data_IF_788492741804
#
_entry.id   IF_788492741804
#
_cell.length_a   1.000
_cell.length_b   1.000
_cell.length_c   1.000
_cell.angle_alpha   90.00
_cell.angle_beta   90.00
_cell.angle_gamma   90.00
#
_symmetry.space_group_name_H-M   'P 1'
#
loop_
_entity.id
_entity.type
_entity.pdbx_description
1 polymer ?
#
# COMPACT_ATOMS: atom_id res chain seq x y z
N UNK A 1 8.67 -9.39 17.66
CA UNK A 1 9.59 -9.23 16.67
C UNK A 1 10.82 -8.61 16.44
N UNK A 2 11.85 -8.81 15.69
CA UNK A 2 12.86 -8.23 15.65
C UNK A 2 12.79 -8.12 14.39
N UNK A 3 13.37 -6.47 14.16
CA UNK A 3 13.82 -5.84 12.36
C UNK A 3 15.16 -5.98 12.11
N UNK A 4 15.26 -6.61 10.82
CA UNK A 4 16.99 -6.43 10.66
C UNK A 4 17.13 -6.37 9.11
N UNK A 5 17.85 -5.39 8.25
CA UNK A 5 18.31 -5.74 7.23
C UNK A 5 19.19 -6.90 6.62
N UNK A 6 19.88 -6.80 7.95
CA UNK A 6 20.86 -8.16 7.63
C UNK A 6 20.79 -9.31 7.63
N UNK A 7 20.89 -10.82 7.13
CA UNK A 7 20.45 -12.08 7.12
C UNK A 7 21.64 -12.33 8.68
N UNK A 8 22.57 -12.05 8.93
CA UNK A 8 23.61 -12.60 9.62
C UNK A 8 23.21 -12.66 11.03
N UNK A 9 22.63 -11.67 11.63
CA UNK A 9 22.22 -10.84 12.41
C UNK A 9 20.93 -10.97 12.79
N UNK A 10 20.06 -12.22 12.99
CA UNK A 10 18.70 -12.12 13.66
C UNK A 10 18.74 -12.43 15.14
N UNK A 11 18.29 -11.91 15.90
CA UNK A 11 18.50 -11.56 17.05
C UNK A 11 17.47 -13.15 17.41
N UNK A 12 17.33 -14.20 17.74
CA UNK A 12 16.50 -15.37 18.12
C UNK A 12 16.21 -15.06 19.76
N UNK A 13 15.40 -14.88 20.44
CA UNK A 13 14.95 -14.35 21.81
C UNK A 13 13.43 -14.86 22.06
N UNK A 14 12.88 -15.27 23.00
CA UNK A 14 12.23 -15.78 23.35
C UNK A 14 11.25 -14.59 24.52
N UNK A 15 10.79 -13.78 24.27
CA UNK A 15 10.15 -12.96 24.76
C UNK A 15 9.08 -13.54 25.95
N UNK A 16 8.69 -13.55 26.72
CA UNK A 16 7.62 -13.99 27.75
C UNK A 16 7.11 -12.61 28.34
N UNK A 17 5.93 -12.80 28.83
CA UNK A 17 5.28 -11.01 29.61
C UNK A 17 4.13 -11.80 30.60
N UNK A 18 4.35 -11.81 31.66
CA UNK A 18 3.20 -12.25 32.99
C UNK A 18 3.09 -14.17 32.66
N UNK A 19 4.81 -14.67 32.72
CA UNK A 19 4.55 -16.37 32.06
C UNK A 19 4.04 -16.33 31.09
N UNK A 20 3.80 -15.68 30.12
CA UNK A 20 3.11 -16.13 28.78
C UNK A 20 3.85 -15.73 27.92
N UNK A 21 3.88 -17.26 27.00
CA UNK A 21 5.26 -17.23 26.04
C UNK A 21 4.55 -15.93 24.73
N UNK A 22 5.34 -14.65 24.21
CA UNK A 22 4.75 -14.33 23.13
C UNK A 22 5.14 -14.78 21.86
N UNK A 23 4.23 -15.05 20.98
CA UNK A 23 4.61 -16.02 19.83
C UNK A 23 5.25 -14.78 18.56
N UNK A 24 6.29 -15.23 18.36
CA UNK A 24 7.35 -14.93 17.67
C UNK A 24 6.02 -14.60 15.82
N UNK A 25 6.34 -13.23 15.74
CA UNK A 25 5.95 -12.73 14.23
C UNK A 25 6.64 -12.44 13.25
N UNK A 26 6.27 -12.45 12.32
CA UNK A 26 7.48 -12.13 10.76
C UNK A 26 6.85 -11.17 9.98
N UNK A 27 5.71 -10.65 10.30
CA UNK A 27 4.80 -9.61 9.46
C UNK A 27 3.75 -9.13 11.07
N UNK A 28 4.39 -7.96 10.92
CA UNK A 28 3.15 -7.00 11.85
C UNK A 28 2.45 -5.64 10.98
N UNK A 29 0.90 -5.39 11.49
CA UNK A 29 0.74 -4.43 11.14
C UNK A 29 0.94 -3.43 12.21
N UNK A 30 1.36 -2.14 11.86
CA UNK A 30 1.01 -0.88 12.74
C UNK A 30 0.93 0.61 12.09
N UNK A 31 0.26 1.01 13.00
CA UNK A 31 -0.48 2.30 12.28
C UNK A 31 -0.72 2.19 10.77
N UNK A 32 -0.99 1.07 10.53
CA UNK A 32 -2.21 1.16 8.61
C UNK A 32 -0.37 0.42 8.00
N UNK A 33 0.41 0.33 8.16
CA UNK A 33 1.65 0.24 7.72
C UNK A 33 1.77 -1.48 7.62
N UNK A 34 2.38 -2.30 6.92
CA UNK A 34 2.45 -3.88 7.08
C UNK A 34 4.00 -3.66 7.17
N UNK A 35 4.70 -4.25 8.18
CA UNK A 35 6.07 -3.93 8.32
C UNK A 35 6.77 -5.76 8.29
N UNK A 36 7.46 -5.71 7.47
CA UNK A 36 8.06 -6.92 7.53
C UNK A 36 9.77 -7.27 8.37
N UNK A 37 10.05 -8.56 8.80
CA UNK A 37 10.87 -9.10 9.86
C UNK A 37 12.54 -8.40 9.04
N UNK A 38 12.63 -8.05 7.36
CA UNK A 38 13.40 -7.94 6.49
C UNK A 38 13.54 -6.41 6.42
N UNK A 39 12.16 -5.41 7.06
CA UNK A 39 12.16 -4.17 6.47
C UNK A 39 12.14 -4.06 5.13
N UNK A 40 11.79 -4.71 4.37
CA UNK A 40 11.33 -4.62 3.30
C UNK A 40 9.88 -4.47 3.47
N UNK A 41 8.96 -4.00 2.73
CA UNK A 41 7.73 -3.55 1.86
C UNK A 41 7.26 -3.59 0.93
N UNK A 42 7.28 -5.17 0.50
CA UNK A 42 6.75 -5.72 -1.09
C UNK A 42 5.85 -6.10 -0.86
N UNK A 43 5.28 -6.80 0.53
CA UNK A 43 4.07 -7.38 0.57
C UNK A 43 3.13 -5.65 1.22
N UNK A 44 3.86 -4.79 1.81
CA UNK A 44 2.88 -3.57 2.13
C UNK A 44 2.22 -3.07 1.02
N UNK A 45 3.04 -2.74 -0.23
CA UNK A 45 3.00 -2.23 -1.42
C UNK A 45 1.97 -3.03 -2.01
N UNK A 46 1.77 -4.58 -2.03
CA UNK A 46 1.06 -5.35 -2.59
C UNK A 46 -0.52 -4.68 -1.61
N UNK A 47 -0.77 -4.71 -1.08
CA UNK A 47 -1.84 -4.80 -0.20
C UNK A 47 -2.43 -3.61 -0.38
N UNK A 48 -1.60 -2.29 -0.56
CA UNK A 48 -1.80 -0.92 -0.81
C UNK A 48 -2.40 -0.49 -2.13
N UNK A 49 -1.58 -1.43 -3.42
CA UNK A 49 -2.12 -1.13 -4.10
C UNK A 49 -3.29 -1.90 -4.80
N UNK A 50 -3.37 -3.16 -4.71
CA UNK A 50 -4.52 -4.46 -4.74
C UNK A 50 -5.58 -3.40 -4.15
N UNK A 51 -5.65 -2.82 -2.99
CA UNK A 51 -6.48 -2.32 -2.46
C UNK A 51 -7.19 -1.03 -3.12
N UNK A 52 -6.22 -0.11 -3.22
CA UNK A 52 -6.29 1.65 -4.24
C UNK A 52 -7.01 0.86 -5.26
N UNK A 53 -6.31 -0.08 -6.33
CA UNK A 53 -6.75 -0.71 -7.74
C UNK A 53 -8.42 -1.01 -7.42
N UNK A 54 -8.82 -2.00 -6.04
CA UNK A 54 -10.23 -2.58 -6.07
C UNK A 54 -10.74 -0.73 -5.79
N UNK A 55 -10.61 0.02 -5.33
CA UNK A 55 -11.44 1.38 -5.03
C UNK A 55 -11.04 2.02 -6.13
N UNK A 56 -10.38 1.98 -6.95
CA UNK A 56 -10.50 2.60 -8.37
C UNK A 56 -11.50 2.20 -9.29
N UNK A 57 -12.09 0.89 -9.42
CA UNK A 57 -12.48 -0.24 -9.71
C UNK A 57 -13.97 0.45 -9.22
N UNK A 58 -14.61 0.51 -7.87
CA UNK A 58 -15.41 0.71 -7.68
C UNK A 58 -16.05 2.04 -7.79
N UNK A 59 -14.96 3.25 -8.07
CA UNK A 59 -15.18 4.54 -8.32
C UNK A 59 -15.73 4.60 -9.63
N UNK A 60 -15.21 3.98 -10.59
CA UNK A 60 -14.91 4.06 -11.91
C UNK A 60 -16.70 2.64 -12.30
N UNK A 61 -17.03 2.10 -11.86
CA UNK A 61 -18.30 1.63 -12.10
C UNK A 61 -19.29 2.20 -11.56
N UNK A 62 -19.42 3.30 -10.09
CA UNK A 62 -20.09 3.87 -9.37
C UNK A 62 -20.66 5.47 -10.38
N UNK A 63 -19.60 6.04 -10.80
CA UNK A 63 -19.80 6.79 -11.51
C UNK A 63 -20.23 7.11 -12.97
N UNK A 64 -20.69 6.24 -13.78
CA UNK A 64 -21.27 5.62 -15.21
C UNK A 64 -22.28 6.60 -15.19
N UNK A 65 -22.99 7.05 -14.36
CA UNK A 65 -24.38 7.83 -14.12
C UNK A 65 -24.26 9.54 -14.31
N UNK A 66 -22.73 9.56 -13.69
CA UNK A 66 -22.53 10.95 -13.04
C UNK A 66 -20.83 11.18 -13.56
N UNK A 67 -20.38 11.57 -14.39
CA UNK A 67 -19.09 11.88 -15.47
C UNK A 67 -18.37 12.91 -15.14
N UNK A 68 -18.80 13.78 -14.34
CA UNK A 68 -18.41 14.33 -14.09
C UNK A 68 -16.93 14.86 -13.71
N UNK A 69 -16.16 15.64 -14.13
CA UNK A 69 -14.68 15.50 -14.50
C UNK A 69 -14.09 15.71 -12.98
N UNK A 70 -14.37 16.72 -12.17
CA UNK A 70 -13.97 17.06 -11.20
C UNK A 70 -14.29 16.50 -9.95
N UNK A 71 -15.53 15.61 -10.02
CA UNK A 71 -15.87 14.67 -9.22
C UNK A 71 -15.09 13.24 -8.97
N UNK A 72 -14.60 13.38 -10.40
CA UNK A 72 -13.82 12.01 -10.15
C UNK A 72 -12.43 11.92 -10.12
N UNK A 73 -12.01 13.27 -10.36
CA UNK A 73 -10.90 13.44 -9.73
C UNK A 73 -10.29 13.49 -8.21
N UNK A 74 -11.83 13.92 -7.57
CA UNK A 74 -11.82 14.42 -6.36
C UNK A 74 -11.92 13.04 -5.83
N UNK A 75 -13.02 12.02 -6.32
CA UNK A 75 -13.08 10.42 -5.30
C UNK A 75 -11.52 9.98 -5.48
N UNK A 76 -11.21 9.95 -6.69
CA UNK A 76 -9.55 9.63 -6.90
C UNK A 76 -8.94 9.91 -5.83
N UNK A 77 -8.07 11.13 -5.81
CA UNK A 77 -7.56 11.66 -4.67
C UNK A 77 -7.60 11.56 -3.30
N UNK A 78 -9.27 11.37 -2.93
CA UNK A 78 -9.76 11.39 -1.61
C UNK A 78 -9.36 9.63 -1.11
N UNK A 79 -9.38 8.46 -2.06
CA UNK A 79 -9.50 7.34 -2.06
C UNK A 79 -8.67 5.95 -2.30
N UNK A 80 -8.35 6.74 -3.45
CA UNK A 80 -6.87 5.86 -4.21
C UNK A 80 -5.71 6.57 -4.06
N UNK A 81 -5.44 7.70 -4.20
CA UNK A 81 -3.80 8.22 -3.94
C UNK A 81 -3.37 8.74 -2.68
N UNK A 82 -4.50 9.12 -1.55
CA UNK A 82 -4.22 9.27 -0.35
C UNK A 82 -3.62 7.86 0.15
N UNK A 83 -4.23 6.81 -0.27
CA UNK A 83 -3.40 5.44 0.44
C UNK A 83 -2.73 5.11 -0.16
N UNK A 84 -2.38 5.18 -1.26
CA UNK A 84 -1.02 5.09 -2.06
C UNK A 84 0.17 5.99 -1.56
N UNK A 85 -0.42 7.07 -1.15
CA UNK A 85 0.92 7.79 -0.78
C UNK A 85 0.69 8.07 1.09
N UNK A 86 0.03 7.49 1.86
CA UNK A 86 0.27 7.17 3.42
C UNK A 86 1.51 7.07 3.68
N UNK A 87 2.19 7.71 4.71
CA UNK A 87 3.16 7.30 5.35
C UNK A 87 4.28 6.64 4.33
N UNK A 88 4.64 7.25 2.75
CA UNK A 88 5.19 7.03 1.80
C UNK A 88 6.61 7.14 2.64
N UNK A 89 7.32 8.79 3.52
CA UNK A 89 8.77 8.52 3.90
C UNK A 89 9.09 7.22 4.55
N UNK A 90 8.22 6.40 5.44
CA UNK A 90 8.68 5.15 5.73
C UNK A 90 8.76 3.65 5.03
N UNK A 91 7.99 3.87 4.07
CA UNK A 91 7.78 2.63 3.19
C UNK A 91 8.08 2.86 1.71
N UNK A 92 8.56 4.37 1.29
CA UNK A 92 8.63 4.52 -0.22
C UNK A 92 9.67 3.09 -1.02
N UNK A 93 9.31 2.68 -1.92
CA UNK A 93 10.50 1.48 -2.71
C UNK A 93 11.59 2.34 -3.37
N UNK A 94 12.63 1.91 -3.19
CA UNK A 94 13.56 2.02 -4.14
C UNK A 94 14.21 1.15 -5.46
N UNK A 95 13.63 0.16 -5.30
CA UNK A 95 12.89 -0.74 -6.74
C UNK A 95 12.38 -0.56 -7.43
N UNK A 96 12.45 -0.49 -8.92
CA UNK A 96 11.93 0.13 -10.30
C UNK A 96 10.59 -0.78 -10.37
N UNK A 97 10.70 -2.09 -10.15
CA UNK A 97 9.87 -3.32 -9.88
C UNK A 97 8.20 -2.26 -9.00
N UNK A 98 8.70 -2.23 -7.67
CA UNK A 98 7.82 -1.82 -7.13
C UNK A 98 7.14 -0.41 -7.14
N UNK A 99 8.10 0.32 -7.51
CA UNK A 99 7.87 1.68 -8.05
C UNK A 99 6.56 1.39 -9.42
N UNK A 100 6.97 0.70 -10.66
CA UNK A 100 6.11 0.76 -11.42
C UNK A 100 4.37 0.19 -11.01
N UNK A 101 4.35 -1.07 -9.94
CA UNK A 101 3.28 -1.24 -9.36
C UNK A 101 2.63 -0.15 -9.04
N UNK A 102 2.87 0.86 -8.12
CA UNK A 102 2.22 1.75 -7.76
C UNK A 102 1.96 2.85 -8.57
N UNK A 103 2.79 3.12 -9.87
CA UNK A 103 2.11 3.58 -11.19
C UNK A 103 1.44 3.13 -11.92
N UNK A 104 1.22 1.80 -12.37
CA UNK A 104 0.14 1.29 -12.73
C UNK A 104 -1.05 1.76 -12.20
N UNK A 105 -1.78 1.46 -11.21
CA UNK A 105 -2.57 2.20 -10.34
C UNK A 105 -2.92 3.71 -10.75
N UNK A 106 -2.24 4.53 -10.66
CA UNK A 106 -1.90 5.94 -11.31
C UNK A 106 -2.12 5.69 -13.11
N UNK A 107 -1.28 4.96 -13.75
CA UNK A 107 -1.34 5.12 -14.92
C UNK A 107 -3.29 4.77 -15.53
N UNK A 108 -3.19 3.76 -14.97
CA UNK A 108 -4.77 3.02 -14.96
C UNK A 108 -5.64 3.92 -15.05
N UNK A 109 -5.76 4.82 -14.17
CA UNK A 109 -6.32 6.26 -13.65
C UNK A 109 -6.57 7.21 -14.79
N UNK A 110 -5.11 7.18 -15.12
CA UNK A 110 -5.16 8.49 -16.55
C UNK A 110 -5.25 8.15 -17.41
N UNK A 111 -5.35 7.03 -17.97
CA UNK A 111 -5.64 6.88 -19.27
C UNK A 111 -7.30 6.73 -19.18
N UNK A 112 -8.82 6.45 -18.12
CA UNK A 112 -9.68 6.88 -18.12
C UNK A 112 -9.74 8.41 -17.90
N UNK A 113 -8.97 9.51 -17.60
CA UNK A 113 -8.90 10.64 -17.54
C UNK A 113 -9.14 11.28 -18.44
N UNK A 114 -8.24 10.16 -19.68
CA UNK A 114 -8.36 10.84 -21.43
C UNK A 114 -9.35 10.40 -21.48
N UNK A 115 -10.13 9.52 -21.64
CA UNK A 115 -11.23 8.92 -22.10
C UNK A 115 -12.28 9.70 -22.09
N UNK A 116 -12.27 10.39 -20.30
CA UNK A 116 -13.57 11.51 -20.07
C UNK A 116 -13.52 12.62 -20.92
N UNK A 117 -12.27 12.99 -21.07
CA UNK A 117 -11.86 14.61 -21.79
C UNK A 117 -11.68 14.27 -23.33
N UNK A 118 -11.90 13.75 -24.20
CA UNK A 118 -12.18 13.19 -25.48
C UNK A 118 -13.34 13.01 -26.19
#
# INVERSE_FOLDING_TARGET
MTFTRSKKTCIIYEYSLDNNELARVHCKKDLGILFQENLKFDQHIDIITKSASRNLGLILRHSKFFFDYDTIVTLYTALVRSKLEYACVIWAPTSDFLIKKIEKVQSDFSRVLQWILS
#
